data_IF_690219642104
#
_entry.id   IF_690219642104
#
_cell.length_a   1.000
_cell.length_b   1.000
_cell.length_c   1.000
_cell.angle_alpha   90.00
_cell.angle_beta   90.00
_cell.angle_gamma   90.00
#
_symmetry.space_group_name_H-M   'P 1'
#
loop_
_entity.id
_entity.type
_entity.pdbx_description
1 polymer ?
#
# COMPACT_ATOMS: atom_id res chain seq x y z
N UNK A 1 -22.31 -2.43 -25.33
CA UNK A 1 -21.98 -2.63 -27.04
C UNK A 1 -20.84 -1.66 -27.00
N UNK A 2 -19.50 -1.78 -27.27
CA UNK A 2 -18.42 -0.56 -27.27
C UNK A 2 -18.45 -0.66 -28.50
N UNK A 3 -18.88 0.54 -29.38
CA UNK A 3 -19.30 0.69 -30.38
C UNK A 3 -17.97 1.39 -31.14
N UNK A 4 -17.11 1.99 -30.25
CA UNK A 4 -15.88 2.87 -31.16
C UNK A 4 -15.24 2.79 -29.57
N UNK A 5 -13.46 2.56 -29.93
CA UNK A 5 -12.33 2.98 -29.45
C UNK A 5 -11.63 3.93 -29.86
N UNK A 6 -10.63 3.81 -29.55
CA UNK A 6 -9.44 5.38 -29.21
C UNK A 6 -7.99 4.71 -28.95
N UNK A 7 -6.87 4.79 -30.23
CA UNK A 7 -6.01 4.30 -30.10
C UNK A 7 -4.82 5.52 -30.57
N UNK A 8 -4.19 6.16 -29.94
CA UNK A 8 -3.29 6.90 -30.07
C UNK A 8 -4.07 8.58 -30.73
N UNK A 9 -4.95 8.49 -30.07
CA UNK A 9 -6.12 9.71 -30.24
C UNK A 9 -6.88 9.56 -31.74
N UNK A 10 -6.41 8.61 -32.42
CA UNK A 10 -7.35 7.80 -33.61
C UNK A 10 -8.78 7.47 -33.20
N UNK A 11 -10.25 7.50 -33.90
CA UNK A 11 -10.80 6.99 -33.85
C UNK A 11 -11.12 5.55 -34.46
N UNK A 12 -11.64 4.48 -34.33
CA UNK A 12 -11.80 3.06 -34.59
C UNK A 12 -13.12 2.54 -34.06
N UNK A 13 -13.99 2.10 -34.72
CA UNK A 13 -15.25 1.36 -34.48
C UNK A 13 -15.03 -0.15 -34.84
N UNK A 14 -15.68 -0.86 -34.15
CA UNK A 14 -15.88 -1.92 -33.65
C UNK A 14 -17.03 -2.30 -34.86
N UNK A 15 -16.79 -3.50 -35.71
CA UNK A 15 -18.17 -3.47 -37.12
C UNK A 15 -19.19 -4.56 -36.17
N UNK A 16 -20.77 -3.99 -36.51
CA UNK A 16 -21.87 -3.76 -35.78
C UNK A 16 -22.16 -4.79 -36.10
N UNK A 17 -22.01 -5.54 -37.14
CA UNK A 17 -22.52 -6.95 -38.19
C UNK A 17 -21.18 -7.63 -38.73
N UNK A 18 -20.86 -8.81 -38.07
CA UNK A 18 -19.67 -9.62 -38.22
C UNK A 18 -20.21 -11.18 -38.65
N UNK A 19 -19.47 -11.76 -39.77
CA UNK A 19 -20.19 -13.02 -39.34
C UNK A 19 -20.11 -14.07 -38.34
N UNK A 20 -21.27 -14.96 -37.86
CA UNK A 20 -20.86 -16.09 -36.93
C UNK A 20 -19.21 -16.57 -36.87
N UNK A 21 -18.84 -17.09 -38.19
CA UNK A 21 -17.74 -17.78 -38.94
C UNK A 21 -16.37 -17.04 -38.21
N UNK A 22 -16.44 -15.63 -37.70
CA UNK A 22 -15.14 -14.53 -37.23
C UNK A 22 -15.44 -14.53 -36.02
N UNK A 23 -16.70 -15.23 -35.31
CA UNK A 23 -16.45 -14.75 -34.22
C UNK A 23 -14.81 -15.89 -33.42
N UNK A 24 -14.50 -15.59 -32.78
CA UNK A 24 -13.78 -16.11 -32.28
C UNK A 24 -13.70 -16.51 -30.78
N UNK A 25 -13.84 -17.65 -30.34
CA UNK A 25 -13.70 -18.15 -28.55
C UNK A 25 -12.35 -17.62 -27.81
N UNK A 26 -12.56 -17.02 -26.89
CA UNK A 26 -12.01 -16.61 -25.83
C UNK A 26 -10.36 -18.01 -25.55
N UNK A 27 -10.71 -18.48 -25.83
CA UNK A 27 -9.57 -19.72 -25.73
C UNK A 27 -8.69 -19.54 -27.18
N UNK A 28 -9.55 -19.78 -28.29
CA UNK A 28 -8.58 -19.14 -29.62
C UNK A 28 -7.89 -17.95 -29.84
N UNK A 29 -8.40 -17.03 -29.41
CA UNK A 29 -8.64 -15.62 -28.91
C UNK A 29 -7.21 -15.36 -28.59
N UNK A 30 -6.93 -16.50 -26.94
CA UNK A 30 -5.78 -16.24 -26.99
C UNK A 30 -4.74 -16.94 -27.76
N UNK A 31 -4.90 -18.09 -28.18
CA UNK A 31 -3.80 -18.91 -29.53
C UNK A 31 -3.30 -17.80 -30.46
N UNK A 32 -4.15 -17.16 -30.69
CA UNK A 32 -4.17 -16.09 -32.13
C UNK A 32 -2.85 -14.99 -31.70
N UNK A 33 -3.32 -14.59 -30.15
CA UNK A 33 -2.67 -13.48 -29.61
C UNK A 33 -1.02 -14.11 -29.32
N UNK A 34 -1.21 -15.20 -28.96
CA UNK A 34 0.49 -15.52 -28.89
C UNK A 34 1.28 -15.95 -30.11
N UNK A 35 0.75 -16.47 -31.01
CA UNK A 35 1.04 -16.43 -32.45
C UNK A 35 1.56 -15.19 -33.28
N UNK A 36 0.38 -14.22 -32.85
CA UNK A 36 1.08 -12.91 -33.39
C UNK A 36 2.10 -12.46 -32.28
N UNK A 37 2.58 -13.15 -31.35
CA UNK A 37 4.03 -12.62 -30.41
C UNK A 37 3.30 -11.31 -29.37
N UNK A 38 2.37 -11.66 -29.11
CA UNK A 38 1.46 -10.75 -28.14
C UNK A 38 1.84 -11.20 -27.09
N UNK A 39 2.65 -11.74 -26.10
CA UNK A 39 2.90 -11.99 -25.25
C UNK A 39 2.49 -11.42 -23.71
N UNK A 40 2.41 -12.04 -22.69
CA UNK A 40 2.11 -11.51 -21.31
C UNK A 40 0.33 -11.64 -20.89
N UNK A 41 -0.07 -11.61 -22.03
CA UNK A 41 -1.90 -12.12 -21.92
C UNK A 41 -2.25 -13.57 -21.41
N UNK A 42 -2.82 -13.58 -20.14
CA UNK A 42 -4.18 -14.54 -19.68
C UNK A 42 -5.19 -14.57 -19.93
N UNK A 43 -5.77 -16.04 -20.01
CA UNK A 43 -7.22 -15.82 -20.05
C UNK A 43 -7.97 -15.60 -18.78
N UNK A 44 -7.21 -15.03 -17.85
CA UNK A 44 -7.38 -14.10 -16.71
C UNK A 44 -7.61 -13.20 -16.48
N UNK A 45 -6.43 -12.10 -17.37
CA UNK A 45 -6.69 -10.99 -18.14
C UNK A 45 -7.58 -10.43 -19.15
N UNK A 46 -7.86 -11.40 -19.83
CA UNK A 46 -8.79 -11.62 -21.07
C UNK A 46 -10.24 -10.96 -20.40
N UNK A 47 -10.51 -12.03 -19.37
CA UNK A 47 -11.81 -12.34 -18.56
C UNK A 47 -12.09 -11.09 -17.82
N UNK A 48 -10.68 -10.52 -16.99
CA UNK A 48 -10.86 -9.30 -16.10
C UNK A 48 -11.23 -7.97 -16.99
N UNK A 49 -10.45 -8.19 -18.42
CA UNK A 49 -10.11 -6.24 -19.22
C UNK A 49 -12.25 -6.86 -19.40
N UNK A 50 -13.11 -7.97 -19.82
CA UNK A 50 -14.53 -8.06 -20.75
C UNK A 50 -14.79 -7.48 -18.98
N UNK A 51 -14.67 -8.21 -18.00
CA UNK A 51 -15.89 -7.72 -16.75
C UNK A 51 -15.75 -5.77 -16.44
N UNK A 52 -14.58 -6.08 -16.55
CA UNK A 52 -14.18 -4.19 -15.94
C UNK A 52 -14.66 -3.71 -17.35
N UNK A 53 -15.31 -4.18 -18.86
CA UNK A 53 -15.49 -3.43 -19.75
C UNK A 53 -14.55 -2.55 -20.61
N UNK A 54 -13.30 -2.82 -20.18
CA UNK A 54 -12.39 -2.81 -21.13
C UNK A 54 -11.89 -2.75 -22.51
N UNK A 55 -12.23 -4.46 -22.52
CA UNK A 55 -12.11 -5.27 -23.57
C UNK A 55 -13.48 -5.99 -23.67
N UNK A 56 -14.45 -5.37 -23.97
CA UNK A 56 -15.90 -5.90 -23.84
C UNK A 56 -16.20 -6.89 -25.11
N UNK A 57 -16.23 -8.61 -24.76
CA UNK A 57 -16.81 -9.60 -25.74
C UNK A 57 -17.62 -9.20 -26.61
N UNK A 58 -17.41 -9.20 -28.09
CA UNK A 58 -18.65 -8.40 -29.39
C UNK A 58 -19.71 -9.74 -29.01
N UNK A 59 -19.92 -10.78 -28.32
CA UNK A 59 -21.02 -12.02 -28.08
C UNK A 59 -20.50 -12.65 -26.58
N UNK A 60 -21.12 -12.72 -25.90
CA UNK A 60 -21.27 -13.90 -24.73
C UNK A 60 -22.62 -15.12 -25.07
N UNK A 61 -22.29 -16.05 -25.09
CA UNK A 61 -23.05 -17.47 -25.09
C UNK A 61 -23.04 -18.47 -24.38
N UNK A 62 -24.33 -18.70 -23.94
CA UNK A 62 -24.35 -19.90 -23.13
C UNK A 62 -23.71 -21.04 -23.82
N UNK A 63 -22.73 -21.66 -23.15
CA UNK A 63 -21.97 -22.86 -23.49
C UNK A 63 -22.74 -23.84 -23.02
N UNK A 64 -22.47 -25.16 -23.91
CA UNK A 64 -22.74 -26.54 -23.32
C UNK A 64 -23.02 -26.81 -22.03
N UNK A 65 -22.01 -26.44 -21.06
CA UNK A 65 -22.02 -26.75 -19.23
C UNK A 65 -22.53 -25.65 -18.81
N UNK A 66 -23.39 -24.80 -19.03
CA UNK A 66 -23.73 -23.11 -18.83
C UNK A 66 -22.90 -21.97 -18.41
N UNK A 67 -21.96 -22.27 -18.92
CA UNK A 67 -20.63 -21.46 -18.90
C UNK A 67 -20.47 -20.07 -20.05
N UNK A 68 -20.61 -19.23 -19.96
CA UNK A 68 -20.69 -18.12 -20.35
C UNK A 68 -19.43 -18.17 -21.39
N UNK A 69 -18.93 -18.45 -22.51
CA UNK A 69 -18.64 -18.14 -23.63
C UNK A 69 -18.76 -17.20 -24.66
N UNK A 70 -17.32 -15.86 -24.08
CA UNK A 70 -16.86 -15.21 -24.73
C UNK A 70 -16.44 -15.07 -26.31
N UNK A 71 -16.73 -14.40 -27.13
CA UNK A 71 -16.21 -14.10 -28.66
C UNK A 71 -15.73 -13.02 -28.53
N UNK A 72 -14.68 -12.89 -29.29
CA UNK A 72 -13.82 -11.47 -30.07
C UNK A 72 -13.59 -12.02 -31.10
N UNK A 73 -13.51 -10.29 -31.78
CA UNK A 73 -13.18 -10.22 -33.27
C UNK A 73 -11.58 -9.96 -33.58
N UNK A 74 -11.02 -10.51 -34.61
CA UNK A 74 -9.70 -9.68 -34.82
C UNK A 74 -9.37 -8.10 -34.30
N UNK A 75 -10.72 -7.44 -34.55
CA UNK A 75 -10.01 -6.21 -34.21
C UNK A 75 -9.96 -5.82 -33.00
N UNK A 76 -10.41 -6.48 -31.92
CA UNK A 76 -10.42 -6.72 -30.84
C UNK A 76 -8.22 -6.93 -29.93
N UNK A 77 -8.24 -7.49 -31.14
CA UNK A 77 -6.62 -7.71 -31.22
C UNK A 77 -5.71 -6.17 -30.96
N UNK A 78 -6.25 -4.90 -31.76
CA UNK A 78 -5.63 -3.83 -31.59
C UNK A 78 -5.74 -2.86 -30.56
N UNK A 79 -6.92 -3.55 -29.60
CA UNK A 79 -7.47 -2.65 -27.99
C UNK A 79 -6.48 -3.58 -27.42
N UNK A 80 -6.12 -4.98 -27.60
CA UNK A 80 -5.47 -5.71 -26.53
C UNK A 80 -3.95 -5.28 -26.53
N UNK A 81 -3.21 -4.88 -27.84
CA UNK A 81 -2.01 -4.32 -28.17
C UNK A 81 -1.93 -3.30 -27.32
N UNK A 82 -3.03 -2.45 -27.46
CA UNK A 82 -2.94 -0.69 -26.66
C UNK A 82 -2.80 -1.06 -24.93
N UNK A 83 -3.93 -1.61 -24.82
CA UNK A 83 -3.87 -1.99 -23.31
C UNK A 83 -2.86 -2.86 -22.96
N UNK A 84 -1.62 -3.27 -23.55
CA UNK A 84 -0.65 -3.55 -23.15
C UNK A 84 0.47 -2.75 -22.89
N UNK A 85 0.61 -1.90 -24.26
CA UNK A 85 1.34 -0.64 -24.22
C UNK A 85 1.08 0.46 -23.35
N UNK A 86 -0.26 0.66 -22.54
CA UNK A 86 -0.39 1.39 -21.58
C UNK A 86 -0.25 1.02 -20.19
N UNK A 87 -0.56 -0.28 -19.95
CA UNK A 87 0.06 -1.16 -19.05
C UNK A 87 1.85 -0.90 -18.50
N UNK A 88 2.30 -1.14 -20.22
CA UNK A 88 3.96 -1.16 -19.78
C UNK A 88 4.35 0.75 -19.64
N UNK A 89 3.75 1.35 -19.79
CA UNK A 89 3.81 2.85 -19.07
C UNK A 89 3.29 3.41 -17.54
N UNK A 90 2.66 1.72 -17.17
CA UNK A 90 2.74 1.94 -15.73
C UNK A 90 0.95 2.48 -15.48
N UNK A 91 0.24 2.87 -16.13
CA UNK A 91 -1.66 2.95 -16.20
C UNK A 91 -2.04 1.81 -16.00
N UNK A 92 -3.10 2.12 -14.84
CA UNK A 92 -4.14 1.08 -14.32
C UNK A 92 -5.18 1.03 -15.22
N UNK A 93 -5.84 0.04 -15.00
CA UNK A 93 -7.24 -0.33 -15.90
C UNK A 93 -8.39 1.09 -15.95
N UNK A 94 -8.31 1.81 -14.78
CA UNK A 94 -9.33 2.55 -15.22
C UNK A 94 -8.81 3.93 -16.07
N UNK A 95 -7.88 4.47 -16.41
CA UNK A 95 -7.03 5.22 -16.90
C UNK A 95 -6.25 4.55 -18.03
N UNK A 96 -6.43 3.36 -18.21
CA UNK A 96 -6.71 3.06 -20.07
C UNK A 96 -7.77 3.18 -20.20
N UNK A 97 -8.84 3.04 -19.82
CA UNK A 97 -10.13 3.04 -20.25
C UNK A 97 -10.82 4.44 -20.85
N UNK A 98 -10.27 5.87 -19.67
CA UNK A 98 -10.04 6.72 -20.38
C UNK A 98 -9.68 7.63 -21.98
N UNK A 99 -8.00 6.77 -21.81
CA UNK A 99 -7.28 6.27 -22.95
C UNK A 99 -8.17 5.88 -24.32
N UNK A 100 -8.33 4.54 -23.91
CA UNK A 100 -8.94 4.01 -24.98
C UNK A 100 -10.49 4.17 -25.24
N UNK A 101 -11.19 4.74 -24.48
CA UNK A 101 -12.76 4.59 -24.29
C UNK A 101 -13.13 6.01 -24.67
N UNK A 102 -12.56 6.79 -23.77
CA UNK A 102 -13.51 8.48 -23.77
C UNK A 102 -12.11 9.55 -24.29
N UNK A 103 -11.08 8.89 -25.48
CA UNK A 103 -10.16 9.53 -25.88
C UNK A 103 -9.27 10.63 -24.90
N UNK A 104 -9.07 10.37 -23.68
CA UNK A 104 -8.68 11.16 -22.73
C UNK A 104 -7.17 10.96 -23.08
N UNK A 105 -6.37 12.02 -23.53
CA UNK A 105 -4.84 12.46 -24.23
C UNK A 105 -4.33 11.80 -22.57
N UNK A 106 -2.83 10.36 -23.04
CA UNK A 106 -1.58 10.20 -22.03
C UNK A 106 -1.16 11.00 -21.35
N UNK A 107 -0.47 11.91 -21.84
CA UNK A 107 0.26 13.26 -21.07
C UNK A 107 -1.17 13.86 -19.86
N UNK A 108 -2.46 13.94 -19.97
CA UNK A 108 -3.11 14.77 -18.90
C UNK A 108 -3.14 13.47 -18.26
N UNK A 109 -3.47 12.49 -18.00
CA UNK A 109 -3.42 10.94 -17.14
C UNK A 109 -2.03 11.40 -16.54
N UNK A 110 -0.86 11.47 -16.97
CA UNK A 110 0.70 11.16 -16.68
C UNK A 110 0.87 12.71 -16.01
N UNK A 111 0.10 14.01 -16.05
CA UNK A 111 0.04 15.12 -15.59
C UNK A 111 -0.53 15.46 -14.11
N UNK A 112 -1.87 14.63 -14.35
CA UNK A 112 -2.61 14.49 -13.03
C UNK A 112 -1.87 13.50 -12.15
N UNK A 113 -1.58 12.50 -12.37
CA UNK A 113 -0.65 11.77 -11.71
C UNK A 113 0.59 12.30 -11.04
N UNK A 114 1.15 13.41 -11.86
CA UNK A 114 2.14 13.65 -10.91
C UNK A 114 1.80 15.52 -9.73
N UNK A 115 0.84 15.58 -10.58
CA UNK A 115 0.13 16.67 -9.32
C UNK A 115 -0.48 16.13 -7.83
N UNK A 116 -1.09 14.45 -8.08
CA UNK A 116 -1.21 14.28 -7.06
C UNK A 116 -0.23 13.60 -5.75
N UNK A 117 0.74 13.20 -6.85
CA UNK A 117 2.14 12.87 -5.93
C UNK A 117 2.83 14.16 -5.24
N UNK A 118 2.94 14.57 -5.88
CA UNK A 118 3.46 16.44 -5.39
C UNK A 118 2.66 16.57 -4.09
N UNK A 119 1.10 16.68 -4.07
CA UNK A 119 0.19 16.63 -2.55
C UNK A 119 0.47 15.97 -2.18
N UNK A 120 0.62 14.36 -2.24
CA UNK A 120 1.07 13.60 -1.00
C UNK A 120 1.94 13.98 -0.37
N UNK A 121 3.42 14.48 -1.36
CA UNK A 121 4.83 13.99 -0.80
C UNK A 121 5.02 15.60 0.49
N UNK A 122 3.65 16.85 -0.11
CA UNK A 122 3.56 17.84 0.53
C UNK A 122 3.09 17.46 1.93
N UNK A 123 1.96 16.52 1.75
CA UNK A 123 1.34 16.36 2.92
C UNK A 123 2.52 15.70 4.13
N UNK A 124 2.86 14.57 3.73
CA UNK A 124 3.99 13.88 4.47
C UNK A 124 5.16 14.63 5.20
N UNK A 125 5.74 15.57 4.33
CA UNK A 125 6.32 16.28 4.81
C UNK A 125 5.99 16.90 6.06
N UNK A 126 4.69 17.59 5.55
CA UNK A 126 3.59 18.36 6.91
C UNK A 126 3.97 17.59 7.84
N UNK A 127 3.48 15.96 8.09
CA UNK A 127 3.36 15.49 9.06
C UNK A 127 4.43 15.46 9.79
N UNK A 128 5.62 15.14 9.07
CA UNK A 128 6.87 14.71 9.74
C UNK A 128 6.88 15.85 10.52
N UNK A 129 7.41 17.36 9.64
CA UNK A 129 7.50 18.31 10.52
C UNK A 129 6.67 18.69 11.73
N UNK A 130 5.35 18.43 11.72
CA UNK A 130 4.27 18.12 13.03
C UNK A 130 4.84 17.11 14.35
N UNK A 131 4.70 16.09 13.11
CA UNK A 131 5.92 15.00 14.47
C UNK A 131 7.38 15.40 15.26
N UNK A 132 8.05 16.29 14.52
CA UNK A 132 9.25 16.60 15.20
C UNK A 132 9.19 17.97 15.69
N UNK A 133 7.98 18.43 15.57
CA UNK A 133 7.68 19.72 16.25
C UNK A 133 7.06 19.67 17.94
N UNK A 134 6.27 18.26 18.22
CA UNK A 134 5.72 17.48 19.22
C UNK A 134 6.65 17.15 19.94
N UNK A 135 7.93 16.52 19.31
CA UNK A 135 8.66 15.95 19.93
C UNK A 135 9.59 16.84 20.57
N UNK A 136 9.97 18.26 19.94
CA UNK A 136 10.55 19.24 20.41
C UNK A 136 10.21 19.70 21.59
N UNK A 137 8.65 20.11 20.98
CA UNK A 137 8.18 21.40 22.10
C UNK A 137 7.18 20.71 23.21
N UNK A 138 6.73 19.00 23.02
CA UNK A 138 5.85 18.51 24.00
C UNK A 138 6.70 17.53 24.83
N UNK A 139 7.64 16.60 23.97
CA UNK A 139 7.79 15.03 24.55
C UNK A 139 9.28 15.14 25.20
N UNK A 140 10.01 15.80 24.58
CA UNK A 140 11.43 15.92 25.41
C UNK A 140 11.15 17.09 26.48
N UNK A 141 10.70 18.34 26.87
CA UNK A 141 10.11 18.95 28.01
C UNK A 141 9.15 18.08 29.03
N UNK A 142 8.77 17.50 29.04
CA UNK A 142 7.80 16.45 29.62
C UNK A 142 8.88 15.32 30.49
N UNK A 143 9.62 14.37 29.27
CA UNK A 143 10.84 13.64 29.72
C UNK A 143 11.28 14.19 30.52
N UNK A 144 12.29 15.70 30.45
CA UNK A 144 13.07 16.14 31.05
C UNK A 144 12.61 16.53 32.24
N UNK A 145 11.39 17.45 32.47
CA UNK A 145 10.54 17.53 34.15
C UNK A 145 10.29 16.67 34.77
N UNK A 146 9.68 15.53 34.13
CA UNK A 146 9.65 14.29 35.12
C UNK A 146 10.85 13.58 34.94
N UNK A 147 11.81 13.14 34.66
CA UNK A 147 13.48 12.54 34.93
C UNK A 147 13.93 13.49 36.10
N UNK A 148 13.77 15.30 35.80
CA UNK A 148 14.10 15.58 36.92
C UNK A 148 13.61 15.53 38.45
N UNK A 149 12.50 15.86 38.22
CA UNK A 149 11.09 15.51 39.59
C UNK A 149 11.69 13.85 39.91
N UNK A 150 11.44 13.00 39.30
CA UNK A 150 11.70 11.56 39.80
C UNK A 150 13.20 11.27 40.57
N UNK A 151 14.39 12.07 40.15
CA UNK A 151 15.48 11.71 40.06
C UNK A 151 16.02 12.62 41.67
N UNK A 152 15.36 13.78 41.74
CA UNK A 152 15.17 14.73 42.68
C UNK A 152 14.18 13.75 44.51
N UNK A 153 13.46 13.13 43.50
CA UNK A 153 12.92 12.59 44.98
C UNK A 153 13.16 11.15 45.52
N UNK A 154 14.31 10.76 44.20
CA UNK A 154 14.87 9.15 44.88
C UNK A 154 15.87 9.52 45.33
N UNK A 155 16.30 10.68 45.53
CA UNK A 155 18.12 11.00 45.92
C UNK A 155 18.97 9.67 44.59
N UNK A 156 18.66 9.37 43.84
CA UNK A 156 19.41 9.21 42.91
C UNK A 156 19.84 9.44 41.74
N UNK A 157 21.63 9.95 41.42
CA UNK A 157 22.51 10.37 40.38
C UNK A 157 21.81 10.49 38.92
N UNK A 158 21.72 8.65 38.64
CA UNK A 158 21.40 8.22 37.37
C UNK A 158 20.84 7.12 37.30
N UNK A 159 19.82 6.96 35.61
CA UNK A 159 19.10 5.77 36.01
C UNK A 159 19.75 4.57 35.13
N UNK A 160 20.52 3.63 35.62
CA UNK A 160 21.06 2.42 34.60
C UNK A 160 20.00 2.02 33.67
N UNK A 161 20.37 1.69 32.61
CA UNK A 161 19.70 -0.01 31.81
C UNK A 161 19.84 -1.42 32.74
N UNK A 162 20.43 -1.74 33.32
CA UNK A 162 19.88 -2.37 34.15
C UNK A 162 18.69 -2.24 35.24
N UNK A 163 18.69 -1.20 35.37
CA UNK A 163 17.77 -1.03 36.53
C UNK A 163 16.40 -0.97 35.86
N UNK A 164 16.34 -0.77 34.75
CA UNK A 164 14.98 -1.62 33.47
C UNK A 164 15.45 -2.61 33.09
N UNK A 165 15.96 -3.22 32.87
CA UNK A 165 16.24 -5.07 32.50
C UNK A 165 15.98 -5.62 33.98
N UNK A 166 16.47 -5.28 34.86
CA UNK A 166 15.90 -5.71 36.69
C UNK A 166 14.72 -5.57 36.84
N UNK A 167 13.94 -4.43 37.06
CA UNK A 167 12.91 -4.48 36.90
C UNK A 167 12.01 -5.50 36.02
N UNK A 168 11.92 -5.57 34.07
CA UNK A 168 11.40 -6.50 33.58
C UNK A 168 11.50 -7.61 34.28
N UNK A 169 12.97 -8.17 34.38
CA UNK A 169 13.28 -9.27 35.05
C UNK A 169 12.72 -10.11 36.10
N UNK A 170 12.55 -8.66 37.51
CA UNK A 170 12.24 -8.49 38.74
C UNK A 170 10.42 -8.56 38.78
N UNK A 171 10.08 -8.06 37.81
CA UNK A 171 7.95 -7.94 37.98
C UNK A 171 7.96 -9.23 37.14
N UNK A 172 8.58 -10.34 37.24
CA UNK A 172 7.75 -11.51 36.52
C UNK A 172 7.31 -12.17 38.13
N UNK A 173 6.95 -11.65 39.14
CA UNK A 173 6.40 -11.81 40.49
C UNK A 173 5.39 -11.05 41.64
N UNK A 174 5.06 -9.82 40.96
CA UNK A 174 4.60 -8.53 41.37
C UNK A 174 3.52 -8.23 41.18
N UNK A 175 2.87 -8.33 42.16
CA UNK A 175 1.06 -8.37 42.58
C UNK A 175 0.35 -7.16 42.17
N UNK A 176 1.02 -6.61 41.25
CA UNK A 176 0.55 -4.70 40.68
C UNK A 176 -0.10 -4.80 39.56
N UNK A 177 -0.89 -3.99 39.11
CA UNK A 177 -1.67 -4.04 37.65
C UNK A 177 -0.31 -4.04 36.87
N UNK A 178 -0.28 -4.93 35.86
CA UNK A 178 0.63 -5.67 34.86
C UNK A 178 0.92 -3.88 34.05
N UNK A 179 -0.49 -2.83 33.94
CA UNK A 179 -0.76 -1.81 32.88
C UNK A 179 0.27 -0.59 33.79
N UNK A 180 0.28 -0.82 35.21
CA UNK A 180 0.84 0.60 35.86
C UNK A 180 2.51 -0.03 35.83
N UNK A 181 3.02 -1.01 35.90
CA UNK A 181 4.48 -1.74 35.19
C UNK A 181 4.85 -1.18 34.30
N UNK A 182 3.77 -1.71 33.36
CA UNK A 182 4.39 -1.52 31.48
C UNK A 182 4.51 0.26 31.85
N UNK A 183 3.55 0.97 32.04
CA UNK A 183 3.59 2.57 32.13
C UNK A 183 5.11 2.79 32.48
N UNK A 184 5.25 2.50 34.02
CA UNK A 184 6.37 2.73 34.64
C UNK A 184 7.55 2.34 33.57
N UNK A 185 7.89 1.37 32.93
CA UNK A 185 8.81 0.73 32.06
C UNK A 185 8.76 1.52 31.09
N UNK A 186 7.97 1.96 30.45
CA UNK A 186 8.06 2.79 29.53
C UNK A 186 8.44 4.24 29.67
N UNK A 187 7.84 5.00 30.63
CA UNK A 187 8.67 6.16 31.16
C UNK A 187 10.05 5.76 31.73
N UNK A 188 10.72 4.71 32.51
CA UNK A 188 11.84 4.80 32.49
C UNK A 188 13.30 4.57 31.58
N UNK A 189 12.32 3.64 30.57
CA UNK A 189 13.26 3.85 28.91
C UNK A 189 12.90 5.57 28.19
N UNK A 190 11.95 6.23 28.74
CA UNK A 190 12.36 7.32 28.13
C UNK A 190 13.07 8.36 28.63
N UNK A 191 13.47 8.16 29.91
CA UNK A 191 14.21 8.70 30.81
C UNK A 191 15.98 8.66 30.64
N UNK A 192 16.18 7.08 30.21
CA UNK A 192 17.11 6.58 29.69
C UNK A 192 17.68 6.82 28.39
N UNK A 193 16.61 7.23 27.45
CA UNK A 193 17.02 7.26 25.96
C UNK A 193 16.99 8.96 25.86
N UNK A 194 16.81 9.90 27.05
CA UNK A 194 17.08 11.54 26.83
C UNK A 194 18.02 11.66 27.69
N UNK A 195 19.12 12.25 26.76
CA UNK A 195 20.31 12.98 27.10
C UNK A 195 20.01 14.24 27.48
N UNK A 196 20.06 14.52 28.94
CA UNK A 196 19.92 15.93 29.43
C UNK A 196 20.40 17.20 29.02
N UNK A 197 22.06 16.75 28.70
CA UNK A 197 23.39 17.54 28.77
C UNK A 197 23.22 18.49 26.83
N UNK A 198 22.74 17.07 26.29
CA UNK A 198 23.07 17.45 24.90
C UNK A 198 21.24 17.75 24.09
N UNK A 199 20.43 17.56 25.06
CA UNK A 199 19.05 18.18 24.55
C UNK A 199 18.23 17.14 23.60
N UNK A 200 18.60 15.74 23.59
CA UNK A 200 19.03 14.77 22.76
C UNK A 200 17.94 13.30 22.99
N UNK A 201 17.20 13.29 22.40
CA UNK A 201 16.09 11.77 22.65
C UNK A 201 16.67 10.68 21.57
N UNK A 202 16.92 9.68 21.85
CA UNK A 202 17.52 8.86 21.37
C UNK A 202 16.29 7.57 21.09
N UNK A 203 15.93 8.44 20.17
CA UNK A 203 14.44 7.48 19.44
C UNK A 203 14.55 5.97 18.78
N UNK A 204 15.80 5.81 18.35
CA UNK A 204 16.25 4.32 17.79
C UNK A 204 16.22 3.15 19.39
N UNK A 205 16.94 3.94 20.52
CA UNK A 205 17.51 3.01 21.90
C UNK A 205 15.86 3.20 22.39
N UNK A 206 15.42 3.93 22.09
CA UNK A 206 13.81 4.16 23.16
C UNK A 206 13.07 2.88 22.14
N UNK A 207 12.99 2.85 20.66
CA UNK A 207 12.20 1.75 20.31
C UNK A 207 12.70 0.25 20.35
N UNK A 208 13.96 -0.17 20.86
CA UNK A 208 14.70 -0.97 21.13
C UNK A 208 14.09 -1.42 22.36
N UNK A 209 13.77 -0.46 23.64
CA UNK A 209 13.03 -0.78 24.51
C UNK A 209 11.87 -0.80 24.45
N UNK A 210 11.09 -0.53 23.80
CA UNK A 210 9.53 -0.64 23.88
C UNK A 210 9.16 -2.45 22.96
N UNK A 211 10.33 -3.05 21.71
CA UNK A 211 10.30 -4.07 21.60
C UNK A 211 10.68 -4.90 22.67
N UNK A 212 11.37 -5.09 23.56
CA UNK A 212 11.62 -5.80 25.03
C UNK A 212 10.80 -5.69 25.44
N UNK A 213 10.06 -4.68 25.80
CA UNK A 213 8.95 -4.75 26.69
C UNK A 213 7.59 -5.87 26.05
N UNK A 214 7.53 -5.21 25.30
CA UNK A 214 6.65 -6.02 24.30
C UNK A 214 6.40 -7.49 24.27
N UNK A 215 7.83 -7.77 23.81
CA UNK A 215 8.50 -9.24 23.86
C UNK A 215 8.10 -9.85 24.94
N UNK A 216 8.06 -9.59 25.96
CA UNK A 216 8.63 -9.60 27.71
C UNK A 216 7.26 -9.95 27.70
N UNK A 217 6.29 -9.32 27.55
CA UNK A 217 4.90 -9.25 27.68
C UNK A 217 3.92 -10.63 26.95
N UNK A 218 4.21 -11.05 25.62
CA UNK A 218 3.86 -11.27 24.80
C UNK A 218 4.41 -13.24 24.99
N UNK A 219 5.55 -13.14 25.84
CA UNK A 219 6.22 -14.54 25.80
C UNK A 219 5.02 -15.11 27.39
N UNK A 220 5.11 -14.33 28.10
CA UNK A 220 3.88 -14.58 29.65
C UNK A 220 2.48 -15.21 28.83
N UNK A 221 1.94 -14.45 28.07
CA UNK A 221 0.88 -15.48 27.34
C UNK A 221 0.75 -16.58 26.91
N UNK A 222 1.83 -17.09 26.89
CA UNK A 222 1.80 -18.61 26.00
C UNK A 222 2.74 -19.68 27.41
N UNK A 223 2.30 -19.21 28.28
CA UNK A 223 2.98 -20.28 29.79
C UNK A 223 2.04 -20.43 30.51
N UNK A 224 0.70 -20.34 30.20
CA UNK A 224 -0.74 -20.44 31.38
C UNK A 224 -1.38 -21.88 29.90
#
# INVERSE_FOLDING_TARGET
MLSEYYIKNKKYKLESKINKKELIAIGDFLKILKCEKIENVTLKNLREWDNKKLLQAFRVAHGPIREKVRYYTKQHINIVIEILRLKSLGFEIPDIKKVILNNTPENLILLNKDIDCKKNIKNIKDIIRNINDKELYIIKPMIKNAKKYFLEQMSIKELNYDDIKNILIKNKYLNYDVGIIIFALILLSSFNCYDIDNDIFDSYKFSKYIDDIADSINNNKKSY
#
